data_IF_501984080695
#
_entry.id   IF_501984080695
#
_cell.length_a   1.000
_cell.length_b   1.000
_cell.length_c   1.000
_cell.angle_alpha   90.00
_cell.angle_beta   90.00
_cell.angle_gamma   90.00
#
_symmetry.space_group_name_H-M   'P 1'
#
loop_
_entity.id
_entity.type
_entity.pdbx_description
1 polymer ?
#
# COMPACT_ATOMS: atom_id res chain seq x y z
N UNK A 1 7.23 40.97 0.79
CA UNK A 1 6.52 39.83 0.94
C UNK A 1 5.46 40.11 1.96
N UNK A 2 4.21 39.85 1.89
CA UNK A 2 2.95 40.11 2.29
C UNK A 2 3.29 39.46 3.48
N UNK A 3 2.71 39.38 4.80
CA UNK A 3 2.87 38.57 5.92
C UNK A 3 2.08 37.48 5.62
N UNK A 4 0.85 37.21 4.55
CA UNK A 4 -0.31 36.42 4.11
C UNK A 4 0.71 35.89 3.07
N UNK A 5 1.28 36.50 2.29
CA UNK A 5 2.32 35.35 1.48
C UNK A 5 3.08 34.35 1.60
N UNK A 6 3.36 35.33 3.05
CA UNK A 6 4.75 34.06 3.73
C UNK A 6 4.16 33.03 4.14
N UNK A 7 3.29 33.52 4.88
CA UNK A 7 2.29 32.22 5.06
C UNK A 7 1.89 30.69 4.62
N UNK A 8 1.10 31.91 3.45
CA UNK A 8 0.91 30.38 2.29
C UNK A 8 2.13 30.07 1.99
N UNK A 9 3.31 30.56 2.06
CA UNK A 9 4.19 29.85 1.07
C UNK A 9 4.78 28.92 2.22
N UNK A 10 4.85 29.45 3.23
CA UNK A 10 5.27 28.26 4.26
C UNK A 10 4.12 26.97 4.39
N UNK A 11 3.20 26.97 4.04
CA UNK A 11 1.76 26.25 4.29
C UNK A 11 2.22 25.35 3.38
N UNK A 12 2.38 26.13 1.88
CA UNK A 12 2.23 25.10 0.73
C UNK A 12 3.69 23.95 0.81
N UNK A 13 4.78 24.80 1.18
CA UNK A 13 5.95 23.64 1.69
C UNK A 13 5.86 23.07 2.96
N UNK A 14 4.95 23.01 3.54
CA UNK A 14 5.01 22.18 4.23
C UNK A 14 3.63 20.68 3.97
N UNK A 15 3.07 21.39 3.41
CA UNK A 15 2.21 20.00 2.15
C UNK A 15 3.23 19.34 1.68
N UNK A 16 3.82 19.82 0.60
CA UNK A 16 4.91 19.38 -0.31
C UNK A 16 6.17 18.65 0.24
N UNK A 17 6.54 19.21 1.77
CA UNK A 17 7.10 18.12 2.41
C UNK A 17 6.48 16.54 3.21
N UNK A 18 4.91 16.71 3.35
CA UNK A 18 4.46 15.87 3.95
C UNK A 18 4.24 14.84 2.62
N UNK A 19 3.93 15.19 1.71
CA UNK A 19 3.77 14.32 0.37
C UNK A 19 5.10 14.06 0.29
N UNK A 20 6.34 14.63 0.10
CA UNK A 20 7.88 14.17 -0.20
C UNK A 20 7.92 12.56 0.88
N UNK A 21 7.32 13.11 2.17
CA UNK A 21 7.31 11.83 3.20
C UNK A 21 6.52 10.48 2.82
N UNK A 22 5.26 11.08 2.60
CA UNK A 22 4.60 9.89 2.19
C UNK A 22 4.63 8.79 0.97
N UNK A 23 5.67 9.93 -0.49
CA UNK A 23 6.35 9.07 -0.99
C UNK A 23 7.13 8.33 -1.12
N UNK A 24 8.34 8.52 -0.04
CA UNK A 24 9.39 7.92 0.08
C UNK A 24 9.04 6.71 0.77
N UNK A 25 7.71 6.64 1.94
CA UNK A 25 7.52 6.04 2.71
C UNK A 25 6.68 4.74 1.68
N UNK A 26 5.87 5.21 0.56
CA UNK A 26 5.13 4.23 -0.32
C UNK A 26 6.52 3.52 -1.15
N UNK A 27 7.43 4.22 -1.70
CA UNK A 27 8.78 3.61 -1.99
C UNK A 27 9.24 2.48 -1.30
N UNK A 28 9.76 3.04 -0.24
CA UNK A 28 10.33 1.93 0.87
C UNK A 28 9.58 0.93 0.96
N UNK A 29 8.47 0.70 1.00
CA UNK A 29 7.07 0.01 1.87
C UNK A 29 7.02 -1.18 0.46
N UNK A 30 7.27 -0.37 -1.09
CA UNK A 30 6.96 -1.46 -2.09
C UNK A 30 8.32 -1.89 -2.65
N UNK A 31 9.27 -1.55 -1.96
CA UNK A 31 10.47 -2.70 -2.36
C UNK A 31 10.23 -3.31 -0.72
N UNK A 32 10.14 -3.21 0.70
CA UNK A 32 10.18 -4.16 1.40
C UNK A 32 8.99 -5.20 1.68
N UNK A 33 7.69 -4.91 0.99
CA UNK A 33 6.50 -5.62 0.19
C UNK A 33 7.00 -7.31 0.60
N UNK A 34 7.61 -7.42 -0.41
CA UNK A 34 7.57 -9.15 -0.59
C UNK A 34 8.32 -9.51 0.43
N UNK A 35 9.40 -9.04 1.29
CA UNK A 35 10.03 -9.99 2.65
C UNK A 35 9.08 -9.56 3.85
N UNK A 36 8.09 -8.55 3.69
CA UNK A 36 7.62 -8.34 5.32
C UNK A 36 6.10 -9.29 5.58
N UNK A 37 6.27 -9.49 7.07
CA UNK A 37 5.28 -10.38 7.44
C UNK A 37 3.96 -9.57 7.22
N UNK A 38 2.70 -10.85 7.12
CA UNK A 38 1.49 -9.96 6.93
C UNK A 38 0.84 -9.07 8.12
N UNK A 39 1.73 -9.11 9.52
CA UNK A 39 1.38 -8.23 10.71
C UNK A 39 2.27 -6.76 10.25
N UNK A 40 3.50 -7.16 9.71
CA UNK A 40 3.80 -5.82 9.44
C UNK A 40 3.29 -4.66 8.02
N UNK A 41 3.04 -5.70 7.25
CA UNK A 41 2.21 -4.85 6.56
C UNK A 41 0.66 -4.49 6.76
N UNK A 42 0.03 -5.19 7.34
CA UNK A 42 -1.03 -3.95 8.21
C UNK A 42 -0.57 -3.06 8.98
N UNK A 43 0.57 -2.72 9.64
CA UNK A 43 1.19 -1.50 10.53
C UNK A 43 1.51 -0.80 9.23
N UNK A 44 2.18 -0.88 8.05
CA UNK A 44 2.09 0.27 7.52
C UNK A 44 1.53 0.41 6.73
N UNK A 45 0.30 -0.24 6.54
CA UNK A 45 -1.35 0.27 5.44
C UNK A 45 -1.79 1.25 6.72
N UNK A 46 -1.71 1.06 7.81
CA UNK A 46 -2.43 1.87 8.95
C UNK A 46 -1.73 3.10 9.05
N UNK A 47 -0.16 3.36 8.91
CA UNK A 47 0.64 4.30 8.53
C UNK A 47 0.37 5.43 7.53
N UNK A 48 -0.31 4.54 6.67
CA UNK A 48 -0.15 5.00 5.05
C UNK A 48 -1.39 6.05 5.13
N UNK A 49 -2.54 5.54 5.75
CA UNK A 49 -3.85 6.01 5.62
C UNK A 49 -3.44 7.19 6.56
N UNK A 50 -2.88 7.00 8.24
CA UNK A 50 -2.11 8.47 8.63
C UNK A 50 -1.96 9.32 8.03
N UNK A 51 -0.47 9.16 7.21
CA UNK A 51 -0.46 10.24 6.13
C UNK A 51 -1.16 10.82 5.15
N UNK A 52 -2.13 9.41 4.76
CA UNK A 52 -2.94 10.27 3.73
C UNK A 52 -4.16 11.24 4.53
N UNK A 53 -4.70 10.54 5.59
CA UNK A 53 -5.17 11.72 6.61
C UNK A 53 -4.74 13.23 6.78
N UNK A 54 -3.64 13.35 7.46
CA UNK A 54 -2.74 14.53 7.15
C UNK A 54 -2.68 14.75 6.09
N UNK A 55 -2.35 14.62 4.91
CA UNK A 55 -2.19 15.30 3.90
C UNK A 55 -3.42 16.43 3.64
N UNK A 56 -4.77 15.37 3.20
CA UNK A 56 -5.96 16.06 3.34
C UNK A 56 -6.42 16.93 4.20
N UNK A 57 -5.83 17.01 5.71
CA UNK A 57 -5.84 17.88 6.25
C UNK A 57 -5.07 19.24 6.28
N UNK A 58 -3.84 18.88 5.74
CA UNK A 58 -3.39 20.18 5.20
C UNK A 58 -3.48 20.67 4.15
N UNK A 59 -3.92 20.18 2.76
CA UNK A 59 -4.84 20.59 1.59
C UNK A 59 -6.09 21.18 2.04
N UNK A 60 -6.81 21.05 2.74
CA UNK A 60 -8.06 21.59 3.52
C UNK A 60 -7.74 22.89 3.88
N UNK A 61 -6.51 22.46 4.97
CA UNK A 61 -5.93 24.41 5.59
C UNK A 61 -5.18 25.02 4.89
N UNK A 62 -4.73 25.11 3.75
CA UNK A 62 -3.98 25.41 2.88
C UNK A 62 -5.07 25.69 1.70
N UNK A 63 -6.29 25.04 1.26
CA UNK A 63 -7.52 26.15 0.54
C UNK A 63 -8.27 26.90 1.40
N UNK A 64 -8.36 26.96 2.73
CA UNK A 64 -9.11 27.69 3.26
C UNK A 64 -8.49 29.14 3.74
N UNK A 65 -6.43 28.83 3.77
CA UNK A 65 -6.02 30.06 3.54
C UNK A 65 -6.11 30.89 2.33
N UNK A 66 -6.07 30.45 1.49
CA UNK A 66 -6.14 30.87 -0.35
C UNK A 66 -7.33 31.41 -0.23
N UNK A 67 -8.44 30.71 -0.04
CA UNK A 67 -9.25 31.76 -0.11
C UNK A 67 -10.12 32.70 0.97
N UNK A 68 -9.16 33.02 2.06
CA UNK A 68 -9.23 33.76 3.09
C UNK A 68 -7.72 35.27 2.69
N UNK A 69 -6.99 34.68 1.69
CA UNK A 69 -6.31 35.88 1.40
C UNK A 69 -6.31 36.44 0.24
N UNK A 70 -7.13 35.74 -0.30
CA UNK A 70 -7.87 36.45 -1.85
C UNK A 70 -6.76 36.63 -3.11
N UNK A 71 -5.56 35.82 -2.80
CA UNK A 71 -4.69 36.07 -3.64
C UNK A 71 -5.15 35.10 -4.70
N UNK A 72 -4.72 35.90 -6.08
CA UNK A 72 -5.09 35.31 -7.13
C UNK A 72 -4.14 34.54 -7.87
N UNK A 73 -3.08 34.22 -7.51
CA UNK A 73 -1.90 33.45 -7.81
C UNK A 73 -1.12 32.53 -6.36
N UNK A 74 -0.92 31.30 -6.27
CA UNK A 74 -0.06 30.65 -5.78
C UNK A 74 1.16 30.54 -6.19
N UNK A 75 2.29 30.75 -5.22
CA UNK A 75 3.98 30.49 -5.86
C UNK A 75 3.83 28.92 -7.03
N UNK A 76 3.96 29.48 -8.16
CA UNK A 76 4.85 28.53 -9.17
C UNK A 76 5.49 27.51 -8.77
N UNK A 77 6.46 27.72 -8.39
CA UNK A 77 7.39 26.81 -8.10
C UNK A 77 7.16 26.00 -7.17
N UNK A 78 6.11 26.16 -5.76
CA UNK A 78 5.72 25.08 -5.01
C UNK A 78 4.59 24.16 -5.62
N UNK A 79 3.59 25.10 -6.96
CA UNK A 79 3.05 24.42 -7.66
C UNK A 79 3.34 23.52 -8.41
N UNK A 80 4.56 23.26 -8.95
CA UNK A 80 4.79 22.56 -9.72
C UNK A 80 5.51 21.52 -9.23
N UNK A 81 6.13 21.73 -8.18
CA UNK A 81 6.86 20.54 -7.06
C UNK A 81 5.53 19.68 -6.96
N UNK A 82 4.42 20.29 -6.54
CA UNK A 82 3.34 19.76 -5.86
C UNK A 82 2.32 18.86 -7.32
N UNK A 83 2.70 19.31 -8.12
CA UNK A 83 2.11 18.28 -8.90
C UNK A 83 3.10 17.03 -9.13
N UNK A 84 4.37 17.35 -9.78
CA UNK A 84 5.10 16.22 -9.64
C UNK A 84 4.86 15.46 -8.59
N UNK A 85 5.00 15.61 -6.96
CA UNK A 85 4.80 14.81 -6.00
C UNK A 85 3.27 14.66 -6.39
N UNK A 86 2.08 14.91 -6.66
CA UNK A 86 0.74 14.14 -6.30
C UNK A 86 1.20 12.78 -7.76
N UNK A 87 2.01 13.12 -9.03
CA UNK A 87 1.41 12.30 -10.18
C UNK A 87 2.44 11.01 -9.34
N UNK A 88 3.93 11.01 -8.87
CA UNK A 88 4.58 10.15 -8.18
C UNK A 88 4.08 8.91 -7.37
N UNK A 89 3.17 9.64 -6.59
CA UNK A 89 2.31 9.18 -5.23
C UNK A 89 1.47 8.38 -5.83
N UNK A 90 0.81 8.61 -6.98
CA UNK A 90 -0.60 7.99 -7.67
C UNK A 90 0.33 6.85 -8.46
N UNK A 91 1.50 7.13 -9.40
CA UNK A 91 2.13 6.23 -9.65
C UNK A 91 3.19 5.20 -8.76
N UNK A 92 3.31 5.58 -7.24
CA UNK A 92 3.87 4.71 -6.62
C UNK A 92 2.29 3.94 -5.92
N UNK A 93 1.08 4.29 -5.60
CA UNK A 93 -0.17 3.85 -5.22
C UNK A 93 -0.24 3.09 -6.55
N UNK A 94 0.00 3.15 -7.58
CA UNK A 94 -0.59 1.84 -8.73
C UNK A 94 0.17 0.77 -8.80
N UNK A 95 1.47 0.69 -8.57
CA UNK A 95 2.53 0.14 -8.25
C UNK A 95 2.36 -0.70 -6.97
N UNK A 96 1.94 -0.44 -5.84
CA UNK A 96 1.73 -1.09 -4.72
C UNK A 96 0.51 -1.72 -4.37
N UNK A 97 -0.40 -1.25 -5.33
CA UNK A 97 -1.60 -1.95 -5.81
C UNK A 97 -1.82 -3.24 -6.19
N UNK A 98 -0.92 -3.41 -7.57
CA UNK A 98 -0.61 -4.51 -8.45
C UNK A 98 0.49 -5.41 -7.40
N UNK A 99 1.24 -4.82 -6.68
CA UNK A 99 2.05 -5.97 -6.15
C UNK A 99 1.43 -6.41 -5.03
N UNK A 100 0.09 -5.47 -4.19
CA UNK A 100 -0.61 -6.85 -3.16
C UNK A 100 -1.51 -7.49 -4.12
N UNK A 101 -2.04 -7.29 -5.00
CA UNK A 101 -3.04 -8.08 -5.92
C UNK A 101 -1.98 -9.48 -6.24
N UNK A 102 -1.07 -9.36 -6.76
CA UNK A 102 0.11 -10.38 -6.74
C UNK A 102 0.06 -11.13 -5.88
N UNK A 103 0.42 -10.47 -4.75
CA UNK A 103 0.78 -11.31 -3.47
C UNK A 103 -0.70 -12.17 -3.43
N UNK A 104 -1.88 -11.20 -2.90
CA UNK A 104 -2.84 -12.24 -2.80
C UNK A 104 -3.31 -13.58 -3.78
N UNK A 105 -3.19 -13.32 -4.90
CA UNK A 105 -2.94 -14.07 -5.84
C UNK A 105 -1.97 -15.62 -5.56
N UNK A 106 -1.50 -15.10 -5.24
CA UNK A 106 -0.17 -16.38 -4.90
C UNK A 106 -0.59 -17.09 -3.68
N UNK A 107 -0.80 -16.38 -2.86
CA UNK A 107 -1.64 -17.09 -1.08
C UNK A 107 -2.85 -17.95 -1.37
N UNK A 108 -3.64 -17.29 -2.12
CA UNK A 108 -4.90 -17.83 -2.76
C UNK A 108 -4.62 -19.25 -3.23
N UNK A 109 -3.69 -19.36 -4.23
CA UNK A 109 -3.31 -20.80 -5.11
C UNK A 109 -2.09 -21.48 -4.18
N UNK A 110 -1.49 -21.23 -2.91
CA UNK A 110 -0.76 -22.00 -2.08
C UNK A 110 -2.10 -22.78 -1.02
N UNK A 111 -3.34 -21.76 -0.98
CA UNK A 111 -4.24 -21.82 0.27
C UNK A 111 -5.29 -23.19 -0.80
N UNK A 112 -5.56 -23.34 -1.89
CA UNK A 112 -5.97 -23.97 -2.32
C UNK A 112 -5.05 -25.54 -3.22
N UNK A 113 -3.65 -25.14 -3.14
CA UNK A 113 -3.27 -26.45 -2.92
C UNK A 113 -2.93 -26.92 -1.70
N UNK A 114 -2.59 -26.47 -0.74
CA UNK A 114 -3.04 -27.07 0.53
C UNK A 114 -3.98 -27.92 0.86
N UNK A 115 -5.23 -26.87 0.60
CA UNK A 115 -6.23 -27.91 0.86
C UNK A 115 -6.56 -29.40 0.03
N UNK A 116 -6.14 -29.32 -0.92
CA UNK A 116 -6.06 -30.12 -2.29
C UNK A 116 -5.37 -31.47 -1.73
N UNK A 117 -3.85 -30.94 -1.20
CA UNK A 117 -2.88 -32.25 -0.51
C UNK A 117 -3.51 -32.43 0.56
N UNK A 118 -4.48 -32.02 1.54
CA UNK A 118 -5.01 -32.09 2.71
C UNK A 118 -6.35 -33.21 2.47
N UNK A 119 -7.11 -33.14 1.18
CA UNK A 119 -8.01 -33.91 0.80
C UNK A 119 -7.35 -35.40 0.43
N UNK A 120 -6.58 -35.14 -0.32
CA UNK A 120 -5.13 -36.07 -0.78
C UNK A 120 -4.86 -36.79 0.36
N UNK A 121 -4.52 -36.39 1.20
CA UNK A 121 -4.00 -37.10 2.76
C UNK A 121 -4.96 -37.96 3.59
N UNK A 122 -6.33 -37.01 3.88
CA UNK A 122 -7.24 -37.96 4.13
C UNK A 122 -8.16 -39.14 3.65
N UNK A 123 -8.29 -38.68 1.98
CA UNK A 123 -8.78 -39.69 1.36
C UNK A 123 -7.60 -40.94 1.28
N UNK A 124 -6.38 -40.68 1.55
CA UNK A 124 -5.35 -42.42 1.71
C UNK A 124 -5.37 -42.51 3.12
N UNK A 125 -5.50 -42.11 4.12
CA UNK A 125 -6.46 -42.14 5.54
C UNK A 125 -7.47 -43.21 5.35
N UNK A 126 -8.39 -43.28 5.00
CA UNK A 126 -9.70 -43.45 4.32
C UNK A 126 -9.82 -45.15 3.94
N UNK A 127 -8.48 -44.94 2.77
CA UNK A 127 -8.53 -46.39 2.34
C UNK A 127 -7.80 -47.25 3.06
N UNK A 128 -6.97 -47.20 3.97
CA UNK A 128 -6.30 -47.88 5.16
C UNK A 128 -7.13 -48.81 6.11
N UNK A 129 -8.52 -48.35 6.24
CA UNK A 129 -8.85 -49.10 7.56
C UNK A 129 -9.79 -50.01 6.55
N UNK A 130 -9.93 -51.13 6.52
CA UNK A 130 -11.01 -51.86 5.27
C UNK A 130 -10.35 -52.95 4.16
N UNK A 131 -9.48 -54.06 4.68
CA UNK A 131 -9.63 -55.14 3.68
C UNK A 131 -8.11 -55.46 3.02
N UNK A 132 -7.36 -56.05 4.07
CA UNK A 132 -6.11 -56.84 3.79
C UNK A 132 -6.05 -57.34 2.42
N UNK A 133 -6.19 -57.63 1.41
CA UNK A 133 -6.05 -58.22 0.16
C UNK A 133 -4.34 -58.78 0.08
N UNK A 134 -3.50 -59.79 0.91
CA UNK A 134 -2.33 -60.21 0.40
C UNK A 134 -2.20 -61.17 -1.29
N UNK A 135 -1.89 -60.45 -1.73
CA UNK A 135 -1.29 -60.56 -3.23
C UNK A 135 -0.43 -61.83 -3.22
N UNK A 136 -0.43 -62.87 -3.54
CA UNK A 136 0.22 -63.52 -3.89
C UNK A 136 0.91 -63.81 -5.24
N UNK A 137 2.10 -63.84 -4.84
CA UNK A 137 3.15 -63.42 -6.03
C UNK A 137 3.60 -64.41 -6.35
N UNK A 138 2.94 -65.83 -7.03
CA UNK A 138 3.39 -67.14 -7.72
C UNK A 138 5.04 -66.53 -8.48
N UNK A 139 5.86 -67.52 -7.97
CA UNK A 139 6.83 -67.62 -8.94
C UNK A 139 6.51 -68.85 -9.93
#
# INVERSE_FOLDING_TARGET
MSPADSQLYQKMRSCNDHYGAMLRFMENLYHDLPKLSPLVVRESMRTLDQMQDQARRLDSELRQLVQQTGLEALPEDLLSVRRRLLDEVQKSNSLLVDLLEGKIVLIESELRRNRQGQTAMNGYRQRSAGGGQLVRVNF
#
